data_IF_877513917804
#
_entry.id   IF_877513917804
#
_cell.length_a   1.000
_cell.length_b   1.000
_cell.length_c   1.000
_cell.angle_alpha   90.00
_cell.angle_beta   90.00
_cell.angle_gamma   90.00
#
_symmetry.space_group_name_H-M   'P 1'
#
loop_
_entity.id
_entity.type
_entity.pdbx_description
1 polymer ?
#
# COMPACT_ATOMS: atom_id res chain seq x y z
N UNK A 1 1.34 -10.69 17.95
CA UNK A 1 1.45 -11.51 16.44
C UNK A 1 2.67 -10.98 15.64
N UNK A 2 2.97 -12.01 14.94
CA UNK A 2 4.07 -11.80 13.55
C UNK A 2 3.12 -10.58 12.86
N UNK A 3 4.64 -9.81 12.54
CA UNK A 3 3.78 -8.63 11.23
C UNK A 3 3.14 -9.28 10.02
N UNK A 4 4.10 -10.57 9.69
CA UNK A 4 3.79 -11.61 8.75
C UNK A 4 2.72 -12.13 8.67
N UNK A 5 1.73 -12.36 9.64
CA UNK A 5 0.69 -12.58 9.82
C UNK A 5 -0.57 -11.56 10.03
N UNK A 6 -0.11 -10.94 10.43
CA UNK A 6 -1.08 -8.96 10.59
C UNK A 6 -1.47 -8.62 9.23
N UNK A 7 -0.35 -8.69 8.46
CA UNK A 7 -0.68 -7.58 6.72
C UNK A 7 -2.31 -8.43 6.61
N UNK A 8 -1.82 -9.53 6.04
CA UNK A 8 -2.62 -10.56 5.24
C UNK A 8 -3.88 -10.49 6.22
N UNK A 9 -3.57 -10.76 7.64
CA UNK A 9 -5.02 -11.18 8.62
C UNK A 9 -5.91 -9.16 8.09
N UNK A 10 -4.85 -8.72 8.31
CA UNK A 10 -5.75 -7.64 9.19
C UNK A 10 -6.24 -6.06 7.61
N UNK A 11 -4.41 -6.57 7.74
CA UNK A 11 -4.29 -4.77 6.62
C UNK A 11 -4.81 -5.17 4.90
N UNK A 12 -4.93 -6.05 4.27
CA UNK A 12 -4.86 -7.02 3.59
C UNK A 12 -6.60 -6.66 3.46
N UNK A 13 -7.30 -7.19 3.96
CA UNK A 13 -9.14 -7.17 4.23
C UNK A 13 -9.58 -6.04 4.23
N UNK A 14 -8.85 -5.18 5.33
CA UNK A 14 -9.39 -4.06 5.72
C UNK A 14 -9.21 -2.67 4.37
N UNK A 15 -7.96 -2.86 3.63
CA UNK A 15 -7.94 -2.21 2.63
C UNK A 15 -8.90 -2.25 1.34
N UNK A 16 -8.70 -3.87 1.26
CA UNK A 16 -9.69 -4.13 0.46
C UNK A 16 -11.17 -3.50 0.35
N UNK A 17 -11.97 -3.88 1.59
CA UNK A 17 -13.05 -2.95 2.17
C UNK A 17 -13.31 -1.89 1.68
N UNK A 18 -12.10 -1.20 2.50
CA UNK A 18 -12.02 0.75 2.92
C UNK A 18 -11.94 1.13 0.97
N UNK A 19 -11.29 0.29 0.27
CA UNK A 19 -11.07 0.34 -1.13
C UNK A 19 -12.71 0.19 -2.42
N UNK A 20 -13.18 -0.77 -1.74
CA UNK A 20 -15.26 -0.56 -2.11
C UNK A 20 -15.95 -0.03 -1.42
N UNK A 21 -15.78 0.57 -0.38
CA UNK A 21 -16.65 1.70 0.67
C UNK A 21 -16.39 3.17 -0.11
N UNK A 22 -15.63 3.08 -1.01
CA UNK A 22 -14.91 4.47 -1.47
C UNK A 22 -15.75 4.52 -3.05
N UNK A 23 -16.23 3.01 -3.43
CA UNK A 23 -16.69 2.73 -4.40
C UNK A 23 -15.96 2.53 -5.80
N UNK A 24 -14.83 2.09 -5.18
CA UNK A 24 -13.95 1.56 -6.32
C UNK A 24 -13.35 0.12 -6.03
N UNK A 25 -13.06 -1.17 -7.35
CA UNK A 25 -13.02 -2.10 -6.76
C UNK A 25 -11.69 -3.11 -6.06
N UNK A 26 -11.85 -4.00 -5.65
CA UNK A 26 -11.20 -4.74 -4.85
C UNK A 26 -9.61 -4.49 -5.30
N UNK A 27 -8.74 -4.26 -4.56
CA UNK A 27 -7.36 -4.46 -4.88
C UNK A 27 -7.22 -5.95 -4.97
N UNK A 28 -6.38 -6.43 -5.97
CA UNK A 28 -5.27 -7.83 -5.70
C UNK A 28 -4.33 -7.57 -4.78
N UNK A 29 -4.66 -8.12 -3.50
CA UNK A 29 -3.29 -7.97 -2.70
C UNK A 29 -2.35 -9.20 -2.23
N UNK A 30 -1.16 -9.08 -2.48
CA UNK A 30 -0.07 -9.77 -2.28
C UNK A 30 1.02 -9.08 -1.13
N UNK A 31 1.55 -9.96 -0.11
CA UNK A 31 2.36 -9.55 0.63
C UNK A 31 3.95 -10.80 0.85
N UNK A 32 5.00 -10.28 0.67
CA UNK A 32 6.09 -10.75 0.90
C UNK A 32 7.19 -9.64 1.02
N UNK A 33 8.37 -10.54 1.06
CA UNK A 33 9.57 -10.08 0.83
C UNK A 33 10.01 -10.07 -0.29
N UNK A 34 10.86 -8.47 -0.26
CA UNK A 34 11.50 -8.25 -1.80
C UNK A 34 12.43 -7.18 -1.97
N UNK A 35 13.07 -6.86 -3.15
CA UNK A 35 13.93 -5.91 -3.31
C UNK A 35 13.06 -4.76 -3.37
N UNK A 36 13.10 -3.41 -2.75
CA UNK A 36 12.56 -2.37 -2.89
C UNK A 36 12.56 -1.22 -4.40
N UNK A 37 11.36 -1.20 -4.61
CA UNK A 37 11.73 -0.49 -5.87
C UNK A 37 12.28 0.44 -5.97
N UNK A 38 13.01 1.34 -7.05
CA UNK A 38 14.20 2.43 -6.84
C UNK A 38 15.66 1.90 -6.08
N UNK A 39 15.35 1.27 -4.79
CA UNK A 39 16.26 1.39 -4.26
C UNK A 39 16.81 -0.11 -4.27
N UNK A 40 16.11 -0.90 -4.26
CA UNK A 40 16.82 -2.07 -4.61
C UNK A 40 17.11 -2.98 -2.66
N UNK A 41 16.75 -2.43 -2.22
CA UNK A 41 16.97 -3.04 -0.49
C UNK A 41 15.81 -4.29 0.15
N UNK A 42 16.24 -4.81 0.01
CA UNK A 42 15.47 -6.19 0.94
C UNK A 42 14.33 -5.37 1.83
N UNK A 43 13.42 -5.27 1.80
CA UNK A 43 11.71 -4.85 2.80
C UNK A 43 11.08 -6.05 2.13
N UNK A 44 10.50 -5.70 3.82
CA UNK A 44 8.74 -6.68 3.90
C UNK A 44 7.78 -5.47 2.98
N UNK A 45 7.00 -6.06 1.70
CA UNK A 45 6.29 -5.04 1.10
C UNK A 45 4.97 -5.46 0.67
N UNK A 46 3.85 -4.56 0.51
CA UNK A 46 2.75 -5.57 0.32
C UNK A 46 2.53 -4.98 -1.58
N UNK A 47 2.19 -5.90 -1.94
CA UNK A 47 1.62 -5.25 -3.63
C UNK A 47 0.29 -5.13 -3.97
N UNK A 48 -0.08 -4.27 -4.04
CA UNK A 48 -1.21 -4.13 -4.60
C UNK A 48 -1.63 -3.65 -5.91
N UNK A 49 -2.72 -4.50 -6.78
CA UNK A 49 -2.85 -4.39 -8.06
C UNK A 49 -4.42 -4.43 -8.56
N UNK A 50 -4.72 -2.86 -8.40
CA UNK A 50 -5.76 -2.62 -8.96
C UNK A 50 -6.24 -2.97 -10.65
N UNK A 51 -7.62 -2.91 -11.20
CA UNK A 51 -8.11 -3.15 -12.51
C UNK A 51 -7.19 -2.16 -13.63
N UNK A 52 -7.07 -2.40 -14.66
CA UNK A 52 -6.12 -1.09 -15.60
C UNK A 52 -4.58 -1.34 -15.45
N UNK A 53 -4.55 -2.62 -14.76
CA UNK A 53 -3.20 -2.63 -14.50
C UNK A 53 -1.95 -1.63 -13.90
N UNK A 54 -2.72 -1.01 -12.93
CA UNK A 54 -2.42 0.13 -12.16
C UNK A 54 -2.26 -1.05 -10.56
N UNK A 55 -0.74 -0.48 -10.25
CA UNK A 55 0.15 -1.00 -8.92
C UNK A 55 0.52 -0.70 -7.87
N UNK A 56 0.25 -0.82 -7.25
CA UNK A 56 0.99 -0.18 -5.70
C UNK A 56 2.10 -0.61 -4.52
N UNK A 57 2.93 -0.40 -4.32
CA UNK A 57 3.86 -1.34 -3.30
C UNK A 57 3.60 0.04 -2.15
N UNK A 58 3.50 -0.77 -0.48
CA UNK A 58 4.06 -0.53 0.28
C UNK A 58 5.15 -1.47 1.28
N UNK A 59 6.14 -0.52 1.20
CA UNK A 59 7.51 -1.32 1.54
C UNK A 59 7.52 -0.80 2.68
N UNK A 60 8.30 -1.57 3.94
CA UNK A 60 8.20 -0.87 5.51
C UNK A 60 9.78 -1.61 5.75
N UNK A 61 10.25 -0.72 6.38
CA UNK A 61 11.79 -0.53 6.69
C UNK A 61 12.09 -1.66 8.03
N UNK A 62 11.31 -1.76 8.58
CA UNK A 62 10.99 -3.07 9.63
C UNK A 62 9.80 -3.90 9.29
N UNK A 63 9.56 -4.74 10.54
CA UNK A 63 8.29 -5.71 10.62
C UNK A 63 7.77 -5.04 11.41
N UNK A 64 7.34 -3.89 11.64
CA UNK A 64 6.38 -3.07 12.37
C UNK A 64 5.36 -2.29 11.68
N UNK A 65 4.25 -1.85 12.58
CA UNK A 65 3.32 -0.76 11.53
C UNK A 65 3.85 0.36 12.21
N UNK A 66 4.56 0.67 13.35
CA UNK A 66 5.37 2.01 13.26
C UNK A 66 6.53 2.47 13.00
N UNK A 67 7.20 1.31 11.65
CA UNK A 67 8.37 1.65 11.50
C UNK A 67 8.33 2.66 9.99
N UNK A 68 9.61 3.04 9.30
CA UNK A 68 9.27 4.20 7.74
C UNK A 68 8.93 3.01 7.01
N UNK A 69 7.54 4.04 6.59
CA UNK A 69 7.25 3.33 5.36
C UNK A 69 7.04 3.90 3.94
N UNK A 70 7.39 3.40 2.82
CA UNK A 70 7.88 3.90 1.91
C UNK A 70 6.40 3.77 0.95
N UNK A 71 5.62 4.25 0.18
CA UNK A 71 4.94 3.90 -0.86
C UNK A 71 5.07 4.33 -2.20
N UNK A 72 5.34 3.61 -3.64
CA UNK A 72 5.51 3.84 -5.00
C UNK A 72 4.18 3.09 -5.32
N UNK A 73 3.37 4.05 -6.71
CA UNK A 73 2.39 4.29 -7.20
C UNK A 73 3.41 3.71 -8.97
N UNK A 74 2.69 2.40 -9.52
CA UNK A 74 2.75 2.34 -10.71
C UNK A 74 1.70 2.11 -11.51
N UNK A 75 1.35 3.50 -12.41
CA UNK A 75 0.18 3.24 -14.13
C UNK A 75 0.71 1.58 -14.43
N UNK A 76 -0.66 1.59 -15.85
CA UNK A 76 -0.71 0.69 -16.22
C UNK A 76 0.87 0.52 -17.41
N UNK A 77 1.49 -0.18 -17.18
CA UNK A 77 2.74 0.11 -18.51
C UNK A 77 3.65 0.52 -17.86
N UNK A 78 3.91 1.39 -16.98
CA UNK A 78 4.57 1.98 -16.18
C UNK A 78 5.36 1.34 -15.01
N UNK A 79 6.99 1.68 -14.92
CA UNK A 79 7.44 1.10 -13.77
C UNK A 79 7.72 2.16 -12.26
N UNK A 80 7.45 1.50 -11.49
CA UNK A 80 7.60 2.35 -10.01
C UNK A 80 8.88 3.10 -9.79
N UNK A 81 8.93 4.73 -10.45
CA UNK A 81 10.24 5.71 -10.52
C UNK A 81 10.29 6.00 -9.42
N UNK A 82 9.12 6.30 -8.67
CA UNK A 82 8.84 7.67 -7.13
C UNK A 82 8.58 6.60 -6.02
N UNK A 83 9.63 6.79 -4.83
CA UNK A 83 9.44 6.15 -3.75
C UNK A 83 9.31 7.07 -2.89
N UNK A 84 8.09 7.11 -2.39
CA UNK A 84 7.81 8.44 -1.08
C UNK A 84 7.14 7.91 0.02
N UNK A 85 7.95 8.89 0.69
CA UNK A 85 7.38 8.86 2.48
C UNK A 85 6.12 8.74 2.65
N UNK A 86 5.56 7.08 3.35
CA UNK A 86 4.14 7.34 3.81
C UNK A 86 4.27 7.43 4.79
N UNK A 87 3.47 8.04 5.71
CA UNK A 87 2.95 8.53 7.32
C UNK A 87 4.03 8.86 8.12
N UNK A 88 5.02 9.37 7.95
CA UNK A 88 6.51 9.88 8.64
C UNK A 88 6.10 10.80 9.38
N UNK A 89 4.95 11.56 9.97
CA UNK A 89 4.63 12.73 10.03
C UNK A 89 3.68 12.15 11.35
N UNK A 90 3.32 10.74 11.41
CA UNK A 90 1.64 10.53 12.04
C UNK A 90 2.27 9.59 13.56
N UNK A 91 2.43 10.30 14.59
CA UNK A 91 3.16 9.62 15.88
C UNK A 91 2.83 8.58 16.26
N UNK A 92 1.11 8.32 15.77
CA UNK A 92 0.39 7.11 16.35
C UNK A 92 -0.17 6.40 15.05
N UNK A 93 0.54 5.22 14.65
CA UNK A 93 0.13 4.57 13.63
C UNK A 93 -1.16 3.45 13.99
N UNK A 94 -2.21 3.74 13.20
CA UNK A 94 -3.31 2.69 13.55
C UNK A 94 -3.79 2.41 12.24
N UNK A 95 -4.02 0.67 12.20
CA UNK A 95 -4.38 0.28 10.97
C UNK A 95 -5.33 0.85 9.93
N UNK A 96 -6.60 1.36 10.58
CA UNK A 96 -7.84 2.23 9.85
C UNK A 96 -7.01 3.57 9.20
N UNK A 97 -5.88 4.36 10.18
CA UNK A 97 -5.62 5.54 9.41
C UNK A 97 -4.66 4.74 8.47
N UNK A 98 -3.78 3.80 8.59
CA UNK A 98 -2.86 3.49 6.99
C UNK A 98 -3.83 3.02 6.13
N UNK A 99 -4.60 2.35 6.43
CA UNK A 99 -6.48 1.80 5.30
C UNK A 99 -6.67 2.92 5.05
N UNK A 100 -7.02 4.59 5.48
CA UNK A 100 -8.17 5.44 4.66
C UNK A 100 -6.67 6.31 4.44
N UNK A 101 -5.62 6.88 4.51
CA UNK A 101 -4.51 7.41 4.03
C UNK A 101 -3.89 6.71 2.78
N UNK A 102 -3.72 5.77 2.75
CA UNK A 102 -3.65 4.71 1.41
C UNK A 102 -4.71 4.49 0.01
N UNK A 103 -5.58 4.48 0.48
CA UNK A 103 -7.14 4.82 -0.21
C UNK A 103 -7.31 6.25 -0.70
N UNK A 104 -6.93 7.50 0.19
CA UNK A 104 -7.02 8.61 -0.16
C UNK A 104 -5.94 8.75 -1.50
N UNK A 105 -4.79 8.18 -1.47
CA UNK A 105 -3.75 8.31 -2.33
C UNK A 105 -4.40 7.63 -4.02
N UNK A 106 -4.84 6.73 -3.62
CA UNK A 106 -5.49 5.86 -4.49
C UNK A 106 -6.29 6.30 -5.64
N UNK A 107 -7.21 7.29 -4.42
CA UNK A 107 -8.41 8.38 -5.28
C UNK A 107 -7.62 9.42 -5.23
N UNK A 108 -7.02 10.16 -4.84
CA UNK A 108 -6.07 11.37 -5.60
C UNK A 108 -5.52 10.80 -6.98
N UNK A 109 -4.93 10.12 -7.23
CA UNK A 109 -4.83 9.22 -8.70
C UNK A 109 -5.49 9.37 -9.56
N UNK A 110 -7.20 9.58 -9.37
CA UNK A 110 -8.35 8.74 -9.94
C UNK A 110 -8.20 7.34 -10.57
N UNK A 111 -7.62 6.21 -8.83
CA UNK A 111 -8.10 4.90 -8.90
C UNK A 111 -8.89 4.22 -8.74
N UNK A 112 -10.02 5.38 -7.91
CA UNK A 112 -10.78 4.17 -7.35
C UNK A 112 -12.05 5.10 -7.23
N UNK A 113 -12.55 6.35 -8.26
CA UNK A 113 -13.64 7.13 -8.23
C UNK A 113 -13.47 6.85 -10.05
N UNK A 114 -14.89 6.71 -10.26
CA UNK A 114 -15.65 7.98 -12.22
C UNK A 114 -14.94 9.01 -11.86
N UNK A 115 -14.28 9.28 -13.06
CA UNK A 115 -14.35 10.75 -13.63
C UNK A 115 -15.61 11.50 -13.27
#
# INVERSE_FOLDING_TARGET
MPFADFIPQHLMPALAKECQAYGGPAPALDFGTGPMPVTGLECWMVKGVLPGDRRFWLCFTDAELESAKMIALAEAGAQPSLLESFLIDEKKMTLPLLVSRLVQRLNGQKWLGPN
#
